data_IF_578214112257
#
_entry.id   IF_578214112257
#
_cell.length_a   1.000
_cell.length_b   1.000
_cell.length_c   1.000
_cell.angle_alpha   90.00
_cell.angle_beta   90.00
_cell.angle_gamma   90.00
#
_symmetry.space_group_name_H-M   'P 1'
#
loop_
_entity.id
_entity.type
_entity.pdbx_description
1 polymer ?
#
# COMPACT_ATOMS: atom_id res chain seq x y z
N UNK A 1 -0.80 28.21 7.28
CA UNK A 1 -0.99 26.64 6.96
C UNK A 1 -1.00 25.21 8.57
N UNK A 2 -1.98 24.82 8.29
CA UNK A 2 -1.68 23.53 9.32
C UNK A 2 -0.81 22.56 9.10
N UNK A 3 0.16 22.52 9.63
CA UNK A 3 1.03 21.23 9.53
C UNK A 3 0.33 19.90 9.74
N UNK A 4 0.19 19.10 9.32
CA UNK A 4 -0.21 17.51 9.47
C UNK A 4 0.90 16.66 10.16
N UNK A 5 0.79 16.41 11.12
CA UNK A 5 2.06 15.21 11.68
C UNK A 5 1.59 13.67 11.47
N UNK A 6 2.60 12.72 10.75
CA UNK A 6 2.41 11.30 11.29
C UNK A 6 3.74 11.01 11.43
N UNK A 7 3.63 9.64 12.80
CA UNK A 7 4.24 9.40 13.75
C UNK A 7 4.65 7.71 12.91
N UNK A 8 5.92 7.76 12.71
CA UNK A 8 6.27 6.79 11.59
C UNK A 8 7.48 5.71 12.55
N UNK A 9 7.26 4.47 12.21
CA UNK A 9 8.28 3.88 13.01
C UNK A 9 10.02 3.43 12.22
N UNK A 10 11.13 4.15 12.82
CA UNK A 10 12.26 3.91 12.47
C UNK A 10 12.90 3.21 13.13
N UNK A 11 13.81 2.37 12.50
CA UNK A 11 14.98 1.15 13.00
C UNK A 11 16.22 1.41 12.74
N UNK A 12 16.56 1.96 14.29
CA UNK A 12 18.10 2.62 14.10
C UNK A 12 19.26 1.56 13.30
N UNK A 13 20.04 2.04 12.29
CA UNK A 13 21.30 1.73 11.56
C UNK A 13 22.74 1.87 12.46
N UNK A 14 23.56 0.84 11.74
CA UNK A 14 24.78 0.89 12.64
C UNK A 14 25.42 2.68 12.23
N UNK A 15 25.98 3.14 13.02
CA UNK A 15 26.35 4.63 12.98
C UNK A 15 25.53 5.50 13.30
N UNK A 16 24.02 5.30 13.23
CA UNK A 16 23.15 6.92 13.52
C UNK A 16 23.70 7.22 14.86
N UNK A 17 23.40 8.50 15.11
CA UNK A 17 23.21 9.45 16.16
C UNK A 17 21.90 9.98 16.42
N UNK A 18 21.71 10.45 17.41
CA UNK A 18 20.46 11.32 17.57
C UNK A 18 20.44 12.59 16.13
N UNK A 19 21.48 12.64 16.52
CA UNK A 19 22.10 14.19 15.27
C UNK A 19 21.29 13.95 13.54
N UNK A 20 21.95 12.84 13.51
CA UNK A 20 21.81 12.24 12.13
C UNK A 20 20.16 12.51 12.01
N UNK A 21 19.70 11.06 12.43
CA UNK A 21 18.16 11.22 12.78
C UNK A 21 17.59 12.16 12.54
N UNK A 22 17.76 12.79 14.00
CA UNK A 22 16.85 14.48 13.60
C UNK A 22 17.44 15.15 12.00
N UNK A 23 18.40 15.21 12.25
CA UNK A 23 18.59 15.71 10.73
C UNK A 23 17.77 15.14 9.68
N UNK A 24 18.07 13.72 9.57
CA UNK A 24 17.36 13.08 8.39
C UNK A 24 16.12 13.42 8.19
N UNK A 25 15.01 13.73 9.52
CA UNK A 25 13.75 13.79 8.97
C UNK A 25 13.49 15.18 9.66
N UNK A 26 14.09 16.24 9.12
CA UNK A 26 13.64 17.73 9.90
C UNK A 26 13.08 17.39 11.39
N UNK A 27 13.59 17.42 12.18
CA UNK A 27 12.65 17.14 13.69
C UNK A 27 13.53 17.84 14.62
N UNK A 28 12.43 18.54 15.76
CA UNK A 28 13.50 18.92 16.81
C UNK A 28 14.35 17.95 17.75
N UNK A 29 15.27 18.08 18.09
CA UNK A 29 15.41 17.27 19.51
C UNK A 29 14.51 16.98 20.83
N UNK A 30 14.28 18.14 20.83
CA UNK A 30 12.98 18.34 22.07
C UNK A 30 11.88 17.45 21.51
N UNK A 31 10.97 17.41 20.16
CA UNK A 31 10.13 16.65 19.74
C UNK A 31 10.70 15.42 20.06
N UNK A 32 12.01 14.94 18.96
CA UNK A 32 12.53 13.25 19.36
C UNK A 32 12.77 13.10 20.65
N UNK A 33 12.94 13.60 21.54
CA UNK A 33 12.71 13.36 23.15
C UNK A 33 11.58 12.79 23.57
N UNK A 34 10.45 14.13 23.05
CA UNK A 34 9.34 13.71 24.10
C UNK A 34 8.42 12.08 23.08
N UNK A 35 8.46 11.45 22.02
CA UNK A 35 8.21 10.38 21.47
C UNK A 35 9.49 9.27 21.70
N UNK A 36 10.60 9.91 22.26
CA UNK A 36 11.29 8.11 22.36
C UNK A 36 12.19 9.09 23.49
N UNK A 37 11.10 8.98 24.94
CA UNK A 37 11.61 9.29 26.42
C UNK A 37 12.66 8.59 26.52
N UNK A 38 13.05 7.41 26.49
CA UNK A 38 14.27 6.76 26.85
C UNK A 38 15.17 7.11 26.33
N UNK A 39 15.82 7.64 25.27
CA UNK A 39 16.68 7.90 24.51
C UNK A 39 17.66 9.04 25.08
N UNK A 40 16.85 9.88 26.34
CA UNK A 40 17.50 11.02 26.69
C UNK A 40 18.03 10.41 27.99
N UNK A 41 18.47 9.18 27.82
CA UNK A 41 19.41 8.38 29.22
C UNK A 41 19.98 7.13 28.49
N UNK A 42 19.44 6.84 27.57
CA UNK A 42 20.25 5.68 27.24
C UNK A 42 20.66 5.59 26.03
N UNK A 43 21.65 5.50 25.49
CA UNK A 43 22.69 5.53 23.98
C UNK A 43 21.87 4.73 23.10
N UNK A 44 21.53 5.09 22.23
CA UNK A 44 20.96 4.56 20.86
C UNK A 44 21.65 3.31 20.60
N UNK A 45 20.80 2.26 20.11
CA UNK A 45 21.10 0.80 19.38
C UNK A 45 21.26 0.33 18.55
N UNK A 46 21.84 -0.47 17.54
CA UNK A 46 21.62 -0.91 16.54
C UNK A 46 20.13 -1.31 16.71
N UNK A 47 19.13 -1.54 15.69
CA UNK A 47 17.85 -2.18 15.44
C UNK A 47 17.04 -1.96 16.35
N UNK A 48 17.43 -0.53 17.41
CA UNK A 48 16.85 -0.03 18.48
C UNK A 48 14.95 0.71 17.61
N UNK A 49 13.72 0.26 17.75
CA UNK A 49 12.62 1.05 17.23
C UNK A 49 12.73 2.40 17.73
N UNK A 50 12.46 3.28 16.84
CA UNK A 50 12.48 4.88 17.43
C UNK A 50 10.84 5.17 16.56
N UNK A 51 9.77 6.31 17.23
CA UNK A 51 9.20 7.02 16.94
C UNK A 51 9.49 8.43 16.23
N UNK A 52 9.24 8.38 15.19
CA UNK A 52 9.71 9.58 13.90
C UNK A 52 8.47 10.32 13.77
N UNK A 53 8.63 11.93 14.11
CA UNK A 53 7.40 12.49 13.36
C UNK A 53 7.79 13.62 11.99
N UNK A 54 7.56 12.16 10.97
CA UNK A 54 7.22 13.57 9.41
C UNK A 54 6.28 14.90 9.62
N UNK A 55 6.93 16.24 9.28
CA UNK A 55 6.16 17.03 9.24
C UNK A 55 5.86 17.07 7.61
N UNK A 56 4.69 17.02 7.13
CA UNK A 56 4.28 17.25 5.41
C UNK A 56 3.42 18.64 5.69
N UNK A 57 3.63 19.91 4.54
CA UNK A 57 2.98 20.62 4.13
C UNK A 57 1.95 20.32 3.16
N UNK A 58 1.14 20.06 4.01
CA UNK A 58 -0.98 19.81 3.07
C UNK A 58 -0.27 20.84 1.96
N UNK A 59 -0.21 20.78 0.83
CA UNK A 59 -0.42 21.58 -0.24
C UNK A 59 -2.06 21.22 -0.95
N UNK A 60 -2.70 22.32 -0.23
CA UNK A 60 -4.21 21.97 -0.52
C UNK A 60 -4.11 22.49 -2.18
N UNK A 61 -4.38 21.04 -2.56
CA UNK A 61 -4.41 20.41 -3.94
C UNK A 61 -6.07 20.94 -3.22
N UNK A 62 -6.94 22.14 -3.44
CA UNK A 62 -8.41 21.76 -4.16
C UNK A 62 -8.64 20.68 -4.82
N UNK A 63 -9.05 19.65 -4.52
CA UNK A 63 -9.14 18.30 -5.01
C UNK A 63 -10.46 18.02 -4.86
N UNK A 64 -11.29 17.84 -6.14
CA UNK A 64 -13.18 17.90 -6.00
C UNK A 64 -13.50 16.89 -5.59
N UNK A 65 -14.58 17.04 -4.62
CA UNK A 65 -14.60 16.15 -3.61
C UNK A 65 -15.33 15.07 -3.86
N UNK A 66 -15.64 14.57 -4.79
CA UNK A 66 -15.99 13.37 -5.28
C UNK A 66 -14.68 12.22 -5.89
N UNK A 67 -13.88 12.73 -5.92
CA UNK A 67 -12.37 11.86 -5.88
C UNK A 67 -11.63 11.61 -4.63
N UNK A 68 -12.17 12.34 -3.70
CA UNK A 68 -11.77 11.62 -2.19
C UNK A 68 -12.06 9.70 -2.34
N UNK A 69 -13.39 9.64 -2.46
CA UNK A 69 -13.95 8.24 -1.91
C UNK A 69 -12.77 7.02 -2.86
N UNK A 70 -12.99 7.59 -3.92
CA UNK A 70 -11.64 6.59 -4.78
C UNK A 70 -10.59 6.66 -4.57
N UNK A 71 -10.07 7.63 -4.20
CA UNK A 71 -8.53 7.67 -3.65
C UNK A 71 -8.67 7.34 -2.62
N UNK A 72 -9.42 7.34 -1.58
CA UNK A 72 -9.06 7.04 -0.39
C UNK A 72 -9.01 5.43 0.15
N UNK A 73 -10.20 4.89 -0.94
CA UNK A 73 -10.24 3.19 -0.79
C UNK A 73 -9.02 2.89 -1.84
N UNK A 74 -8.78 3.62 -2.79
CA UNK A 74 -7.29 3.03 -3.54
C UNK A 74 -5.98 2.98 -2.46
N UNK A 75 -6.06 4.35 -1.71
CA UNK A 75 -4.70 4.51 -0.72
C UNK A 75 -4.71 3.10 0.43
N UNK A 76 -6.06 2.95 0.93
CA UNK A 76 -6.89 2.00 1.94
C UNK A 76 -6.43 0.48 1.35
N UNK A 77 -6.90 0.72 0.24
CA UNK A 77 -6.00 -1.07 -0.45
C UNK A 77 -4.90 -1.22 -0.36
N UNK A 78 -4.15 -0.20 -0.76
CA UNK A 78 -2.67 -0.39 -0.77
C UNK A 78 -2.12 -0.54 0.99
N UNK A 79 -2.43 0.12 1.67
CA UNK A 79 -2.12 -0.14 3.42
C UNK A 79 -2.43 -1.29 3.60
N UNK A 80 -3.87 -1.96 3.40
CA UNK A 80 -4.25 -3.45 3.47
C UNK A 80 -3.37 -4.29 2.87
N UNK A 81 -2.76 -4.09 1.81
CA UNK A 81 -2.02 -5.38 1.36
C UNK A 81 -0.56 -5.37 1.81
N UNK A 82 0.06 -4.06 2.74
CA UNK A 82 1.45 -3.61 3.42
C UNK A 82 0.82 -4.45 4.87
N UNK A 83 -0.15 -4.35 5.56
CA UNK A 83 -0.33 -4.92 6.45
C UNK A 83 -0.83 -6.58 6.64
N UNK A 84 -1.00 -6.69 5.23
CA UNK A 84 -1.93 -8.43 5.08
C UNK A 84 -0.36 -9.36 4.93
N UNK A 85 0.96 -8.67 4.36
CA UNK A 85 2.02 -9.06 4.05
C UNK A 85 2.90 -9.60 5.40
N UNK A 86 2.36 -8.24 6.65
CA UNK A 86 3.21 -8.08 7.48
C UNK A 86 2.69 -9.07 8.48
N UNK A 87 1.19 -9.24 8.21
CA UNK A 87 0.14 -10.05 8.94
C UNK A 87 0.75 -11.95 8.45
N UNK A 88 0.89 -11.75 7.62
CA UNK A 88 0.97 -13.29 7.17
C UNK A 88 2.40 -13.85 7.97
N UNK A 89 3.24 -12.66 7.83
CA UNK A 89 4.88 -12.96 8.01
C UNK A 89 5.50 -13.29 9.45
N UNK A 90 4.55 -11.74 10.33
CA UNK A 90 4.89 -11.57 11.78
C UNK A 90 3.76 -12.26 12.80
N UNK A 91 2.41 -11.91 12.26
CA UNK A 91 0.91 -12.34 12.69
C UNK A 91 0.33 -12.56 12.23
N UNK A 92 0.36 -13.71 12.39
CA UNK A 92 -0.52 -14.72 11.14
C UNK A 92 -2.42 -14.72 11.51
N UNK A 93 -2.64 -14.84 12.80
CA UNK A 93 -3.76 -14.60 13.18
C UNK A 93 -4.43 -13.60 13.23
N UNK A 94 -3.64 -12.15 13.01
CA UNK A 94 -4.63 -10.67 12.30
C UNK A 94 -4.66 -11.10 11.19
N UNK A 95 -4.14 -12.12 10.35
CA UNK A 95 -4.45 -11.80 8.85
C UNK A 95 -6.18 -12.21 7.89
N UNK A 96 -6.78 -12.35 8.88
CA UNK A 96 -8.21 -12.50 8.85
C UNK A 96 -9.30 -11.46 8.97
N UNK A 97 -8.66 -10.24 9.92
CA UNK A 97 -9.12 -9.67 10.00
C UNK A 97 -8.43 -8.54 8.71
N UNK A 98 -7.56 -8.51 8.04
CA UNK A 98 -6.69 -7.82 7.00
C UNK A 98 -7.88 -8.01 5.90
N UNK A 99 -7.73 -9.51 5.80
CA UNK A 99 -8.78 -9.80 4.50
C UNK A 99 -10.34 -9.80 4.58
N UNK A 100 -10.66 -8.68 5.83
CA UNK A 100 -12.45 -8.90 6.01
C UNK A 100 -12.45 -7.32 5.29
N UNK A 101 -11.69 -6.63 5.79
CA UNK A 101 -11.16 -4.84 5.87
C UNK A 101 -10.94 -5.00 4.35
N UNK A 102 -10.07 -5.41 3.35
CA UNK A 102 -9.91 -5.91 2.32
C UNK A 102 -10.98 -6.00 1.05
N UNK A 103 -11.81 -6.87 1.42
CA UNK A 103 -13.26 -6.98 1.20
C UNK A 103 -13.88 -5.70 1.40
N UNK A 104 -13.60 -4.99 1.71
CA UNK A 104 -14.97 -4.06 2.51
C UNK A 104 -14.49 -2.87 1.74
N UNK A 105 -13.19 -2.30 1.69
CA UNK A 105 -12.93 -1.90 0.57
C UNK A 105 -12.58 -1.54 -0.39
N UNK A 106 -12.60 -2.98 -1.19
CA UNK A 106 -12.81 -3.55 -2.75
C UNK A 106 -15.07 -3.18 -2.98
N UNK A 107 -15.27 -3.32 -1.50
CA UNK A 107 -17.14 -3.01 -2.28
C UNK A 107 -17.20 -1.44 -2.13
N UNK A 108 -16.46 -0.56 -1.25
CA UNK A 108 -16.35 0.55 -1.58
C UNK A 108 -15.79 1.03 -3.07
N UNK A 109 -14.65 0.42 -3.24
CA UNK A 109 -13.86 1.05 -4.76
C UNK A 109 -15.23 0.57 -5.85
N UNK A 110 -15.61 -0.84 -5.70
CA UNK A 110 -17.09 -0.86 -6.86
C UNK A 110 -17.97 -0.46 -6.72
N UNK A 111 -18.10 0.14 -5.57
CA UNK A 111 -19.46 1.09 -5.46
C UNK A 111 -19.65 2.54 -6.39
N UNK A 112 -18.24 2.56 -6.31
CA UNK A 112 -18.02 4.24 -7.11
C UNK A 112 -17.91 3.89 -8.39
N UNK A 113 -17.90 2.92 -9.22
CA UNK A 113 -18.78 2.66 -10.74
C UNK A 113 -20.13 2.60 -10.51
N UNK A 114 -20.72 3.73 -11.35
CA UNK A 114 -22.27 4.21 -11.41
C UNK A 114 -22.86 3.40 -12.51
N UNK A 115 -22.01 3.02 -13.11
CA UNK A 115 -22.66 2.35 -14.91
C UNK A 115 -23.15 0.89 -14.38
N UNK A 116 -22.35 0.11 -13.51
CA UNK A 116 -21.94 -1.02 -13.26
C UNK A 116 -23.80 -1.17 -12.98
N UNK A 117 -24.55 -2.66 -12.87
CA UNK A 117 -25.58 -3.21 -12.42
C UNK A 117 -24.40 -3.98 -10.77
N UNK A 118 -25.83 -3.97 -9.88
CA UNK A 118 -25.53 -5.25 -8.60
C UNK A 118 -25.39 -6.42 -9.28
N UNK A 119 -25.35 -6.84 -9.90
CA UNK A 119 -24.64 -8.58 -10.42
C UNK A 119 -23.16 -8.00 -10.81
N UNK A 120 -22.71 -7.13 -12.00
CA UNK A 120 -21.72 -7.02 -11.99
C UNK A 120 -21.28 -6.13 -10.95
N UNK A 121 -21.26 -5.20 -10.69
CA UNK A 121 -20.66 -5.24 -9.46
C UNK A 121 -20.34 -6.35 -8.55
N UNK A 122 -21.31 -7.57 -8.24
CA UNK A 122 -20.88 -8.45 -7.16
C UNK A 122 -19.39 -9.46 -8.14
N UNK A 123 -19.70 -9.10 -9.34
CA UNK A 123 -18.85 -10.05 -9.99
C UNK A 123 -16.90 -9.36 -10.14
N UNK A 124 -17.15 -7.66 -10.16
CA UNK A 124 -16.25 -7.21 -9.62
C UNK A 124 -15.30 -7.39 -8.47
N UNK A 125 -16.01 -7.66 -7.50
CA UNK A 125 -15.77 -8.15 -6.18
C UNK A 125 -15.39 -9.04 -6.06
N UNK A 126 -15.92 -10.11 -6.63
CA UNK A 126 -15.22 -11.30 -6.49
C UNK A 126 -13.79 -11.69 -7.76
N UNK A 127 -13.84 -10.98 -8.27
CA UNK A 127 -12.22 -10.94 -9.24
C UNK A 127 -11.33 -10.78 -8.30
N UNK A 128 -11.78 -8.93 -7.51
CA UNK A 128 -10.81 -8.28 -7.06
C UNK A 128 -10.33 -9.25 -5.67
N UNK A 129 -11.67 -10.07 -5.14
CA UNK A 129 -11.29 -11.17 -4.08
C UNK A 129 -10.25 -11.90 -4.70
N UNK A 130 -10.17 -12.31 -5.48
CA UNK A 130 -9.70 -13.57 -6.30
C UNK A 130 -7.87 -12.82 -6.49
N UNK A 131 -7.99 -11.67 -7.30
CA UNK A 131 -6.71 -11.05 -7.47
C UNK A 131 -5.87 -10.99 -5.87
N UNK A 132 -6.87 -10.49 -4.73
CA UNK A 132 -6.12 -10.43 -3.38
C UNK A 132 -5.13 -11.62 -2.73
N UNK A 133 -6.35 -12.42 -2.79
CA UNK A 133 -5.88 -14.06 -2.65
C UNK A 133 -4.67 -14.21 -2.86
N UNK A 134 -4.66 -14.38 -4.09
CA UNK A 134 -3.50 -14.80 -5.33
C UNK A 134 -2.57 -13.73 -4.73
N UNK A 135 -2.35 -12.51 -4.67
CA UNK A 135 -1.38 -11.83 -4.27
C UNK A 135 -0.43 -12.43 -2.79
N UNK A 136 -1.72 -12.60 -2.14
CA UNK A 136 -1.01 -13.27 -0.87
C UNK A 136 -0.78 -14.36 -0.83
N UNK A 137 -0.71 -15.26 -1.53
CA UNK A 137 -0.25 -16.32 -1.59
C UNK A 137 1.19 -16.33 -2.00
N UNK A 138 2.00 -15.12 -2.49
CA UNK A 138 3.04 -15.37 -3.16
C UNK A 138 4.08 -15.71 -1.98
N UNK A 139 3.66 -15.31 -1.00
CA UNK A 139 4.37 -15.55 0.08
C UNK A 139 4.96 -17.06 0.66
N UNK A 140 4.04 -17.99 0.63
CA UNK A 140 4.52 -19.72 0.92
C UNK A 140 5.20 -19.87 -0.62
N UNK A 141 4.94 -19.34 -1.81
CA UNK A 141 6.04 -19.95 -2.94
C UNK A 141 7.10 -19.30 -3.33
N UNK A 142 7.51 -17.62 -2.44
CA UNK A 142 9.01 -17.54 -2.17
C UNK A 142 9.58 -18.18 -1.37
N UNK A 143 9.02 -18.89 -0.36
CA UNK A 143 9.34 -19.87 0.22
C UNK A 143 9.80 -21.08 -0.16
N UNK A 144 9.38 -21.60 -1.20
CA UNK A 144 9.75 -22.58 -1.76
C UNK A 144 10.78 -22.59 -2.92
N UNK A 145 11.33 -21.50 -3.09
CA UNK A 145 11.88 -21.41 -4.27
C UNK A 145 12.11 -22.20 -5.32
N UNK A 146 10.74 -22.34 -5.76
CA UNK A 146 10.49 -22.91 -6.75
C UNK A 146 9.84 -22.26 -8.15
N UNK A 147 10.52 -22.21 -8.94
CA UNK A 147 10.81 -21.57 -10.23
C UNK A 147 9.62 -21.79 -11.08
N UNK A 148 9.28 -22.83 -11.30
CA UNK A 148 8.04 -23.77 -11.82
C UNK A 148 6.44 -23.21 -11.13
N UNK A 149 6.67 -22.92 -10.24
CA UNK A 149 5.36 -23.10 -9.55
C UNK A 149 5.43 -21.40 -9.18
N UNK A 150 6.33 -20.64 -9.38
CA UNK A 150 6.48 -19.23 -9.31
C UNK A 150 5.82 -18.60 -11.27
N UNK A 151 6.43 -19.33 -12.10
CA UNK A 151 6.07 -19.06 -13.33
C UNK A 151 4.30 -19.74 -13.27
N UNK A 152 4.10 -20.29 -12.88
CA UNK A 152 2.41 -20.74 -13.12
C UNK A 152 1.83 -19.60 -12.47
N UNK A 153 1.99 -19.20 -11.12
CA UNK A 153 1.67 -17.95 -9.96
C UNK A 153 1.22 -17.17 -10.76
N UNK A 154 2.28 -16.50 -11.91
CA UNK A 154 2.82 -15.35 -12.87
C UNK A 154 1.49 -15.47 -14.09
N UNK A 155 1.36 -16.65 -14.85
CA UNK A 155 0.22 -16.89 -15.13
C UNK A 155 -1.24 -16.55 -15.16
N UNK A 156 -1.21 -17.26 -13.94
CA UNK A 156 -2.67 -17.39 -13.07
C UNK A 156 -2.89 -16.01 -12.72
N UNK A 157 -1.89 -14.90 -12.17
CA UNK A 157 -2.32 -13.87 -11.96
C UNK A 157 -2.94 -12.63 -13.43
N UNK A 158 -2.01 -13.14 -13.94
CA UNK A 158 -2.37 -12.43 -15.31
C UNK A 158 -3.58 -12.27 -16.15
N UNK A 159 -4.21 -14.06 -15.76
CA UNK A 159 -5.45 -14.45 -15.77
C UNK A 159 -6.53 -13.51 -15.29
N UNK A 160 -6.22 -13.51 -14.14
CA UNK A 160 -6.86 -12.75 -13.56
C UNK A 160 -7.27 -11.00 -13.66
N UNK A 161 -6.16 -10.16 -14.36
CA UNK A 161 -6.00 -9.28 -14.03
C UNK A 161 -6.54 -8.71 -16.34
N UNK A 162 -6.38 -9.83 -16.99
CA UNK A 162 -7.14 -9.81 -17.91
C UNK A 162 -8.64 -9.82 -17.46
N UNK A 163 -9.24 -10.60 -16.82
CA UNK A 163 -10.70 -10.79 -16.51
C UNK A 163 -10.88 -9.52 -15.73
N UNK A 164 -10.62 -8.74 -14.79
CA UNK A 164 -10.90 -7.85 -14.12
C UNK A 164 -10.65 -6.60 -15.62
N UNK A 165 -9.95 -6.48 -16.80
CA UNK A 165 -9.77 -5.19 -17.91
C UNK A 165 -10.75 -6.02 -18.74
N UNK A 166 -11.39 -6.90 -19.29
CA UNK A 166 -12.07 -7.44 -19.88
C UNK A 166 -13.59 -7.23 -19.08
N UNK A 167 -13.75 -7.34 -18.17
CA UNK A 167 -15.00 -6.86 -17.55
C UNK A 167 -15.10 -5.82 -17.32
N UNK A 168 -14.28 -4.51 -16.93
CA UNK A 168 -14.33 -2.94 -17.17
C UNK A 168 -14.07 -2.71 -18.04
N UNK A 169 -13.41 -2.84 -19.36
CA UNK A 169 -13.74 -2.48 -20.74
C UNK A 169 -15.24 -2.29 -21.20
N UNK A 170 -16.30 -3.11 -20.95
CA UNK A 170 -17.18 -3.61 -20.96
C UNK A 170 -18.34 -2.68 -20.49
N UNK A 171 -18.08 -2.05 -19.36
CA UNK A 171 -18.86 -1.15 -18.79
C UNK A 171 -18.72 0.30 -18.73
N UNK A 172 -17.28 1.02 -19.19
CA UNK A 172 -16.97 2.14 -19.31
C UNK A 172 -15.42 2.49 -20.08
N UNK A 173 -16.43 3.52 -21.09
CA UNK A 173 -15.62 3.92 -22.25
C UNK A 173 -14.45 4.90 -21.69
N UNK A 174 -14.73 6.08 -20.67
CA UNK A 174 -14.08 7.06 -19.79
C UNK A 174 -12.55 6.44 -20.17
N UNK A 175 -12.04 7.78 -20.02
CA UNK A 175 -10.48 7.83 -19.54
C UNK A 175 -10.00 6.95 -18.36
N UNK A 176 -11.17 7.23 -17.34
CA UNK A 176 -10.95 6.13 -15.98
C UNK A 176 -10.74 5.27 -15.44
N UNK A 177 -10.88 4.24 -16.86
CA UNK A 177 -10.76 2.71 -16.91
C UNK A 177 -9.58 2.38 -17.55
N UNK A 178 -8.82 2.91 -18.19
CA UNK A 178 -7.48 2.90 -18.81
C UNK A 178 -6.56 3.06 -17.65
N UNK A 179 -6.94 3.94 -16.71
CA UNK A 179 -5.99 4.53 -15.29
C UNK A 179 -6.05 3.49 -14.41
N UNK A 180 -7.74 2.95 -14.35
CA UNK A 180 -7.86 2.20 -13.28
C UNK A 180 -7.02 0.61 -13.59
N UNK A 181 -6.89 0.17 -14.78
CA UNK A 181 -6.13 -1.06 -15.24
C UNK A 181 -4.78 -0.48 -15.34
N UNK A 182 -3.98 0.41 -15.59
CA UNK A 182 -2.19 0.76 -14.92
C UNK A 182 -2.25 0.75 -13.72
N UNK A 183 -3.22 1.14 -13.01
CA UNK A 183 -3.40 1.21 -11.62
C UNK A 183 -3.55 0.11 -10.87
N UNK A 184 -3.93 -1.04 -11.32
CA UNK A 184 -4.53 -2.21 -10.27
C UNK A 184 -3.01 -3.18 -11.13
N UNK A 185 -2.41 -2.59 -12.54
CA UNK A 185 -1.11 -3.76 -12.73
C UNK A 185 -0.31 -2.94 -12.15
N UNK A 186 -0.24 -1.71 -11.67
CA UNK A 186 1.02 -1.13 -11.33
C UNK A 186 0.57 -1.31 -9.53
N UNK A 187 -0.01 -1.36 -8.78
CA UNK A 187 -0.49 -2.14 -7.58
C UNK A 187 -0.50 -3.23 -7.46
N UNK A 188 -0.48 -4.34 -8.47
CA UNK A 188 -0.06 -5.77 -8.06
C UNK A 188 1.38 -5.70 -8.89
N UNK A 189 2.14 -5.22 -9.33
CA UNK A 189 3.57 -4.81 -9.57
C UNK A 189 4.43 -4.45 -8.46
N UNK A 190 4.33 -3.27 -7.85
CA UNK A 190 4.84 -3.22 -6.37
C UNK A 190 4.21 -4.15 -5.40
N UNK A 191 2.62 -4.72 -5.07
CA UNK A 191 2.94 -5.35 -4.10
C UNK A 191 4.12 -6.97 -4.81
N UNK A 192 4.12 -6.85 -5.90
CA UNK A 192 5.14 -8.49 -6.00
C UNK A 192 6.26 -7.70 -5.60
N UNK A 193 6.96 -6.52 -5.84
CA UNK A 193 8.45 -5.90 -5.52
C UNK A 193 8.57 -5.94 -3.98
N UNK A 194 7.21 -5.51 -3.23
CA UNK A 194 7.29 -5.42 -1.69
C UNK A 194 7.08 -7.00 -0.97
N UNK A 195 7.03 -7.76 -1.74
CA UNK A 195 6.50 -9.00 -1.17
C UNK A 195 7.86 -9.45 -1.13
N UNK A 196 8.62 -9.49 -2.39
CA UNK A 196 9.90 -9.99 -2.26
C UNK A 196 10.77 -9.46 -1.24
N UNK A 197 11.08 -8.09 -1.50
CA UNK A 197 11.81 -7.46 -0.42
C UNK A 197 11.51 -7.39 1.04
N UNK A 198 10.39 -7.42 1.44
CA UNK A 198 9.60 -8.33 2.72
C UNK A 198 10.58 -9.61 3.13
N UNK A 199 10.11 -10.28 2.23
CA UNK A 199 10.37 -11.76 1.94
C UNK A 199 12.14 -11.81 2.06
N UNK A 200 13.00 -10.89 1.95
CA UNK A 200 14.09 -10.84 1.85
C UNK A 200 14.61 -10.23 3.41
N UNK A 201 14.08 -9.51 3.73
CA UNK A 201 14.35 -8.64 5.14
C UNK A 201 14.92 -7.56 4.60
N UNK A 202 14.38 -6.73 3.47
CA UNK A 202 14.82 -5.55 2.96
C UNK A 202 14.08 -4.53 2.91
N UNK A 203 13.91 -4.08 4.47
CA UNK A 203 12.43 -3.25 5.01
C UNK A 203 12.82 -2.00 4.34
N UNK A 204 14.16 -1.36 4.14
CA UNK A 204 14.16 -0.02 3.34
C UNK A 204 14.48 -0.15 2.32
N UNK A 205 14.20 -0.98 1.57
CA UNK A 205 13.75 -1.20 0.23
C UNK A 205 12.11 -1.94 -0.12
N UNK A 206 11.71 -2.38 1.31
CA UNK A 206 10.31 -2.18 1.10
C UNK A 206 9.64 -1.03 1.11
N UNK A 207 10.24 -0.31 1.82
CA UNK A 207 9.53 0.94 2.07
C UNK A 207 9.99 2.03 1.25
N UNK A 208 11.08 1.72 0.52
CA UNK A 208 10.79 2.57 -0.88
C UNK A 208 9.59 2.37 -1.98
N UNK A 209 9.67 1.15 -2.04
CA UNK A 209 8.72 0.38 -3.20
C UNK A 209 7.22 0.45 -2.43
N UNK A 210 6.63 0.79 -1.48
CA UNK A 210 5.90 1.48 -0.92
C UNK A 210 5.35 2.38 -0.78
N UNK A 211 6.10 3.27 -0.78
CA UNK A 211 6.07 5.28 -1.15
C UNK A 211 6.12 5.45 -2.43
N UNK A 212 6.88 4.63 -3.62
CA UNK A 212 6.13 4.50 -4.79
C UNK A 212 5.00 4.29 -5.10
N UNK A 213 4.88 3.31 -4.54
CA UNK A 213 2.69 2.95 -4.36
C UNK A 213 2.34 4.12 -4.30
N UNK A 214 2.01 4.78 -3.20
CA UNK A 214 1.43 5.61 -2.79
C UNK A 214 1.23 6.96 -3.83
N UNK A 215 2.64 6.97 -4.19
CA UNK A 215 3.36 8.27 -4.91
C UNK A 215 2.48 8.18 -6.39
N UNK A 216 1.91 6.92 -7.06
CA UNK A 216 1.50 6.87 -8.32
C UNK A 216 0.08 6.61 -8.08
N UNK A 217 -0.68 6.21 -6.63
CA UNK A 217 -2.21 6.75 -6.25
C UNK A 217 -2.36 8.58 -6.20
N UNK A 218 -1.22 9.60 -5.73
CA UNK A 218 -1.10 10.72 -5.57
C UNK A 218 -1.53 11.11 -6.91
N UNK A 219 -1.06 10.70 -8.15
CA UNK A 219 -0.66 11.17 -9.41
C UNK A 219 -2.02 11.04 -10.26
N UNK A 220 -2.96 9.53 -9.89
CA UNK A 220 -4.17 9.64 -10.38
C UNK A 220 -4.67 10.41 -9.74
N UNK A 221 -4.87 11.04 -8.45
CA UNK A 221 -5.58 11.73 -7.87
C UNK A 221 -5.64 13.12 -8.76
N UNK A 222 -3.91 13.64 -8.90
CA UNK A 222 -3.73 14.99 -9.11
C UNK A 222 -4.47 15.29 -10.68
N UNK A 223 -4.07 14.19 -11.58
CA UNK A 223 -4.39 14.66 -13.11
C UNK A 223 -5.97 14.64 -13.17
N UNK A 224 -6.68 14.94 -11.96
CA UNK A 224 -8.27 15.08 -12.41
C UNK A 224 -8.87 14.82 -13.41
N UNK A 225 -8.32 13.27 -13.29
CA UNK A 225 -9.47 12.72 -14.73
C UNK A 225 -10.24 11.81 -14.35
N UNK A 226 -10.43 11.55 -13.06
CA UNK A 226 -12.04 11.29 -12.66
C UNK A 226 -13.11 12.74 -12.47
N UNK A 227 -13.48 13.15 -13.62
CA UNK A 227 -14.73 13.53 -13.98
C UNK A 227 -15.81 13.17 -14.43
#
# INVERSE_FOLDING_TARGET
>A
MKSKSIVNLYVVQKGDTIDSIIKKFNMSKEVFYRYNKMTKYVPLVENQPLHIISFYEEQIIEMDLENEKLSLALTSIAHLFKEGYASILYFPENFSIVKRNLLYQNTILVDEFTTLSKDEKAKVVEILESISSKLFSIIPILQSSNKEILTEYKKELNSLLEEFDNLIIKYDSSVNVDLLKTTFRDISSLVIKLSIKLFTKDYYEADIVFNELLSKIEIINKLGILK
#
